data_IF_642751638381
#
_entry.id   IF_642751638381
#
_cell.length_a   1.000
_cell.length_b   1.000
_cell.length_c   1.000
_cell.angle_alpha   90.00
_cell.angle_beta   90.00
_cell.angle_gamma   90.00
#
_symmetry.space_group_name_H-M   'P 1'
#
loop_
_entity.id
_entity.type
_entity.pdbx_description
1 polymer ?
#
# COMPACT_ATOMS: atom_id res chain seq x y z
N UNK A 1 -36.38 -0.17 -19.52
CA UNK A 1 -36.73 -1.02 -18.96
C UNK A 1 -37.20 -2.29 -19.54
N UNK A 2 -38.19 -2.67 -20.42
CA UNK A 2 -38.63 -3.67 -20.95
C UNK A 2 -37.70 -4.54 -22.10
N UNK A 3 -36.65 -3.72 -22.26
CA UNK A 3 -35.52 -4.25 -23.04
C UNK A 3 -34.32 -4.41 -22.27
N UNK A 4 -34.00 -4.03 -21.46
CA UNK A 4 -33.25 -4.66 -20.19
C UNK A 4 -33.82 -6.05 -19.21
N UNK A 5 -34.84 -5.89 -19.01
CA UNK A 5 -35.80 -6.76 -18.22
C UNK A 5 -35.28 -8.38 -19.41
N UNK A 6 -35.96 -8.21 -20.82
CA UNK A 6 -35.91 -9.41 -21.90
C UNK A 6 -34.38 -9.58 -22.29
N UNK A 7 -33.17 -8.74 -22.12
CA UNK A 7 -32.02 -8.90 -22.35
C UNK A 7 -31.57 -9.80 -20.84
N UNK A 8 -32.09 -9.44 -19.55
CA UNK A 8 -31.43 -10.39 -18.41
C UNK A 8 -32.21 -11.87 -18.39
N UNK A 9 -33.10 -11.69 -18.82
CA UNK A 9 -34.38 -12.78 -18.51
C UNK A 9 -33.81 -13.88 -19.59
N UNK A 10 -33.20 -13.82 -20.95
CA UNK A 10 -32.59 -14.16 -22.22
C UNK A 10 -31.70 -14.82 -21.55
N UNK A 11 -30.77 -13.92 -20.99
CA UNK A 11 -29.32 -14.59 -20.89
C UNK A 11 -29.50 -15.84 -19.00
N UNK A 12 -30.14 -15.80 -18.78
CA UNK A 12 -30.95 -16.28 -17.27
C UNK A 12 -31.52 -17.70 -17.57
N UNK A 13 -32.05 -17.77 -18.77
CA UNK A 13 -33.20 -18.70 -19.30
C UNK A 13 -32.00 -20.26 -20.31
N UNK A 14 -30.91 -19.23 -20.67
CA UNK A 14 -29.41 -19.78 -20.97
C UNK A 14 -28.83 -20.47 -20.45
N UNK A 15 -28.35 -20.21 -18.96
CA UNK A 15 -27.84 -20.32 -18.13
C UNK A 15 -28.56 -21.76 -17.00
N UNK A 16 -29.85 -21.42 -17.20
CA UNK A 16 -30.39 -22.74 -16.32
C UNK A 16 -30.47 -24.40 -16.94
N UNK A 17 -30.87 -24.17 -18.58
CA UNK A 17 -31.37 -25.04 -19.39
C UNK A 17 -30.82 -26.54 -19.42
N UNK A 18 -29.60 -26.84 -18.56
CA UNK A 18 -28.98 -27.62 -18.07
C UNK A 18 -29.64 -28.65 -17.06
N UNK A 19 -30.80 -28.19 -16.33
CA UNK A 19 -31.51 -29.06 -15.33
C UNK A 19 -33.06 -28.85 -15.25
N UNK A 20 -33.46 -30.04 -15.87
CA UNK A 20 -35.04 -30.15 -16.41
C UNK A 20 -35.87 -30.35 -15.33
N UNK A 21 -35.96 -29.86 -14.75
CA UNK A 21 -37.40 -29.76 -13.48
C UNK A 21 -37.22 -28.77 -12.46
N UNK A 22 -36.38 -28.06 -12.42
CA UNK A 22 -36.55 -27.01 -11.33
C UNK A 22 -37.58 -25.66 -11.71
N UNK A 23 -37.89 -24.55 -10.86
CA UNK A 23 -39.47 -23.83 -10.87
C UNK A 23 -38.35 -22.40 -11.27
N UNK A 24 -38.59 -21.87 -12.49
CA UNK A 24 -37.98 -20.45 -12.52
C UNK A 24 -37.32 -20.11 -11.65
N UNK A 25 -36.31 -19.15 -11.78
CA UNK A 25 -35.38 -18.82 -10.43
C UNK A 25 -35.72 -17.79 -10.25
N UNK A 26 -35.94 -17.97 -8.69
CA UNK A 26 -35.60 -16.09 -7.97
C UNK A 26 -34.58 -15.47 -8.32
N UNK A 27 -34.37 -14.37 -8.89
CA UNK A 27 -33.61 -13.40 -9.10
C UNK A 27 -32.50 -12.97 -7.93
N UNK A 28 -31.54 -13.60 -7.76
CA UNK A 28 -30.87 -13.17 -6.32
C UNK A 28 -30.05 -12.08 -6.77
N UNK A 29 -29.55 -11.39 -5.53
CA UNK A 29 -28.14 -10.51 -5.80
C UNK A 29 -27.00 -11.12 -6.49
N UNK A 30 -26.91 -12.31 -6.12
CA UNK A 30 -25.84 -13.04 -6.74
C UNK A 30 -25.56 -13.38 -7.75
N UNK A 31 -26.87 -13.20 -8.06
CA UNK A 31 -27.59 -13.89 -9.70
C UNK A 31 -27.23 -12.15 -10.59
N UNK A 32 -27.49 -11.04 -10.45
CA UNK A 32 -27.15 -9.75 -10.44
C UNK A 32 -25.71 -9.80 -10.75
N UNK A 33 -24.94 -9.99 -9.97
CA UNK A 33 -23.31 -9.46 -10.05
C UNK A 33 -22.80 -10.99 -10.71
N UNK A 34 -23.73 -11.99 -11.07
CA UNK A 34 -22.67 -13.06 -11.95
C UNK A 34 -23.24 -12.77 -13.51
N UNK A 35 -24.52 -11.49 -13.68
CA UNK A 35 -25.07 -11.27 -14.76
C UNK A 35 -24.10 -10.28 -15.22
N UNK A 36 -23.77 -9.38 -14.43
CA UNK A 36 -22.77 -8.16 -14.65
C UNK A 36 -21.46 -8.63 -14.57
N UNK A 37 -20.71 -9.72 -14.40
CA UNK A 37 -19.36 -10.47 -14.44
C UNK A 37 -19.15 -10.76 -15.81
N UNK A 38 -20.34 -11.12 -17.15
CA UNK A 38 -19.78 -11.55 -18.24
C UNK A 38 -20.25 -10.19 -19.33
N UNK A 39 -18.96 -10.11 -19.90
CA UNK A 39 -18.66 -9.19 -20.96
C UNK A 39 -19.52 -8.40 -21.65
N UNK A 40 -20.57 -9.07 -22.32
CA UNK A 40 -21.68 -8.70 -23.09
C UNK A 40 -22.91 -8.19 -22.44
N UNK A 41 -23.22 -8.78 -21.35
CA UNK A 41 -24.17 -7.71 -20.52
C UNK A 41 -23.55 -6.79 -19.98
N UNK A 42 -22.63 -6.48 -19.28
CA UNK A 42 -21.97 -4.84 -18.94
C UNK A 42 -21.88 -4.18 -20.11
N UNK A 43 -21.82 -4.40 -21.16
CA UNK A 43 -21.55 -4.23 -23.02
C UNK A 43 -23.17 -3.77 -23.22
N UNK A 44 -24.21 -4.28 -22.92
CA UNK A 44 -25.18 -3.78 -22.69
C UNK A 44 -25.91 -2.80 -22.14
N UNK A 45 -25.90 -2.80 -20.79
CA UNK A 45 -25.45 -1.82 -20.35
C UNK A 45 -24.97 -0.25 -20.25
N UNK A 46 -23.73 -0.58 -20.56
CA UNK A 46 -22.80 0.73 -21.15
C UNK A 46 -23.24 0.82 -22.19
N UNK A 47 -23.93 0.55 -23.61
CA UNK A 47 -24.91 0.83 -24.57
C UNK A 47 -26.18 1.58 -24.13
N UNK A 48 -27.07 0.98 -23.20
CA UNK A 48 -27.94 1.92 -22.61
C UNK A 48 -27.73 3.51 -21.78
N UNK A 49 -26.67 3.39 -21.01
CA UNK A 49 -26.16 4.57 -20.95
C UNK A 49 -25.73 5.47 -21.39
N UNK A 50 -24.76 5.22 -22.45
CA UNK A 50 -24.26 5.78 -23.75
C UNK A 50 -25.08 6.53 -24.43
N UNK A 51 -26.54 5.91 -24.89
CA UNK A 51 -28.00 5.66 -25.62
C UNK A 51 -28.42 6.87 -25.30
N UNK A 52 -28.57 7.78 -24.12
CA UNK A 52 -29.15 8.49 -22.99
C UNK A 52 -28.49 9.70 -22.78
N UNK A 53 -27.35 9.34 -22.96
CA UNK A 53 -26.18 10.31 -22.45
C UNK A 53 -26.65 11.56 -23.51
N UNK A 54 -27.32 11.97 -24.53
CA UNK A 54 -27.62 12.83 -24.75
C UNK A 54 -28.91 13.87 -23.83
N UNK A 55 -29.63 13.21 -23.40
CA UNK A 55 -30.86 13.21 -21.92
C UNK A 55 -31.00 14.02 -20.80
N UNK A 56 -29.20 14.17 -20.50
CA UNK A 56 -28.80 14.14 -19.40
C UNK A 56 -28.59 15.97 -19.22
N UNK A 57 -28.21 16.26 -19.66
CA UNK A 57 -27.77 17.83 -20.14
C UNK A 57 -29.07 18.50 -21.06
N UNK A 58 -30.04 18.51 -21.32
CA UNK A 58 -30.26 19.12 -22.32
C UNK A 58 -31.96 20.08 -21.35
N UNK A 59 -32.56 19.76 -20.97
CA UNK A 59 -33.47 20.50 -19.36
C UNK A 59 -33.70 19.59 -18.34
N UNK A 60 -34.29 20.75 -17.38
CA UNK A 60 -34.29 20.01 -16.32
C UNK A 60 -35.42 19.06 -16.00
N UNK A 61 -36.47 19.48 -17.27
CA UNK A 61 -37.43 18.54 -17.07
C UNK A 61 -37.10 17.05 -18.06
N UNK A 62 -35.88 17.22 -18.86
CA UNK A 62 -35.82 15.59 -19.25
C UNK A 62 -35.08 14.72 -18.42
N UNK A 63 -34.61 15.73 -17.09
CA UNK A 63 -33.51 14.84 -16.20
C UNK A 63 -34.46 13.78 -15.17
N UNK A 64 -33.91 12.49 -15.63
CA UNK A 64 -34.34 11.02 -15.12
C UNK A 64 -33.56 11.10 -13.62
N UNK A 65 -33.66 12.13 -12.98
CA UNK A 65 -33.17 11.98 -11.60
C UNK A 65 -33.99 11.55 -10.13
N UNK A 66 -35.22 12.09 -11.06
CA UNK A 66 -36.82 11.55 -9.99
C UNK A 66 -36.69 10.04 -10.18
N UNK A 67 -36.36 9.17 -11.44
CA UNK A 67 -36.34 8.07 -11.62
C UNK A 67 -35.70 6.85 -10.48
N UNK A 68 -34.27 7.54 -10.40
CA UNK A 68 -33.82 6.83 -9.04
C UNK A 68 -33.59 7.10 -7.77
N UNK A 69 -34.15 8.04 -7.50
CA UNK A 69 -35.17 8.48 -6.42
C UNK A 69 -36.41 7.71 -6.20
N UNK A 70 -37.25 7.80 -7.22
CA UNK A 70 -38.48 6.33 -7.05
C UNK A 70 -37.61 5.28 -6.67
N UNK A 71 -36.31 4.34 -7.61
CA UNK A 71 -35.89 3.34 -7.28
C UNK A 71 -35.41 3.32 -5.36
N UNK A 72 -35.14 4.50 -4.58
CA UNK A 72 -34.50 4.39 -3.28
C UNK A 72 -36.36 3.95 -2.59
N UNK A 73 -37.27 4.58 -3.00
CA UNK A 73 -38.56 4.80 -2.51
C UNK A 73 -38.81 2.72 -2.03
N UNK A 74 -38.81 2.18 -3.52
CA UNK A 74 -39.09 1.25 -4.36
C UNK A 74 -38.35 0.26 -2.82
N UNK A 75 -37.00 0.20 -3.09
CA UNK A 75 -35.93 -0.37 -2.23
C UNK A 75 -36.41 -0.30 -0.82
N UNK A 76 -36.52 0.70 -0.22
CA UNK A 76 -37.06 1.01 0.91
C UNK A 76 -38.77 -0.24 1.31
N UNK A 77 -39.47 0.05 0.79
CA UNK A 77 -40.38 -1.01 0.85
C UNK A 77 -40.22 -2.11 0.28
N UNK A 78 -39.49 -2.84 -0.36
CA UNK A 78 -38.93 -3.77 -0.21
C UNK A 78 -37.77 -4.76 0.72
N UNK A 79 -37.40 -3.71 1.41
CA UNK A 79 -36.98 -3.97 2.83
C UNK A 79 -37.71 -4.00 3.99
N UNK A 80 -38.61 -3.00 3.68
CA UNK A 80 -39.89 -3.60 4.74
C UNK A 80 -40.33 -4.67 4.75
N UNK A 81 -40.62 -4.97 3.85
CA UNK A 81 -41.69 -6.08 3.59
C UNK A 81 -40.84 -7.04 3.77
N UNK A 82 -39.23 -7.48 3.29
CA UNK A 82 -38.47 -8.44 4.47
C UNK A 82 -38.67 -8.66 5.66
N UNK A 83 -38.38 -7.22 6.27
CA UNK A 83 -38.07 -7.47 7.68
C UNK A 83 -39.38 -8.06 8.32
N UNK A 84 -41.08 -7.18 7.69
CA UNK A 84 -42.23 -7.90 7.99
C UNK A 84 -42.21 -9.54 7.74
N UNK A 85 -41.52 -9.99 6.77
CA UNK A 85 -41.32 -11.40 6.68
C UNK A 85 -40.89 -12.17 8.05
N UNK A 86 -39.54 -11.52 8.21
CA UNK A 86 -38.68 -11.93 8.97
C UNK A 86 -38.76 -12.16 10.74
N UNK A 87 -40.03 -10.68 10.67
CA UNK A 87 -40.47 -10.63 12.34
C UNK A 87 -41.74 -12.19 12.37
N UNK A 88 -42.51 -12.21 11.21
CA UNK A 88 -43.13 -13.21 11.12
C UNK A 88 -42.89 -14.73 11.54
N UNK A 89 -41.46 -14.90 10.52
CA UNK A 89 -40.87 -16.08 10.80
C UNK A 89 -40.20 -16.49 12.75
N UNK A 90 -40.23 -15.28 13.24
CA UNK A 90 -39.31 -15.60 14.63
C UNK A 90 -41.04 -15.20 15.60
N UNK A 91 -41.77 -15.43 14.66
CA UNK A 91 -43.24 -14.76 15.78
C UNK A 91 -43.43 -13.85 16.39
N UNK A 92 -43.06 -12.73 16.42
CA UNK A 92 -42.90 -11.74 17.12
C UNK A 92 -43.56 -10.78 16.69
N UNK A 93 -45.12 -10.89 17.82
CA UNK A 93 -46.57 -10.56 17.12
C UNK A 93 -46.84 -8.86 17.89
N UNK A 94 -45.80 -8.48 18.69
CA UNK A 94 -45.85 -7.29 19.63
C UNK A 94 -45.80 -6.45 18.47
N UNK A 95 -46.99 -5.52 18.98
CA UNK A 95 -46.97 -3.79 17.49
C UNK A 95 -45.79 -3.08 17.86
N UNK A 96 -45.93 -2.94 19.63
CA UNK A 96 -44.57 -2.37 19.86
C UNK A 96 -43.08 -2.30 18.94
N UNK A 97 -43.02 -3.83 18.83
CA UNK A 97 -41.17 -3.46 18.37
C UNK A 97 -41.21 -4.22 17.19
N UNK A 98 -42.40 -4.19 16.27
CA UNK A 98 -42.76 -4.03 14.82
C UNK A 98 -42.49 -2.95 14.43
N UNK A 99 -43.28 -1.78 15.20
CA UNK A 99 -43.05 -0.46 14.64
C UNK A 99 -41.25 0.10 15.28
N UNK A 100 -40.92 -0.17 16.03
CA UNK A 100 -39.46 0.41 16.11
C UNK A 100 -38.69 -0.19 14.69
N UNK A 101 -39.09 -1.49 14.21
CA UNK A 101 -37.90 -2.23 13.46
C UNK A 101 -38.37 -1.31 12.37
N UNK A 102 -39.76 -1.36 11.55
CA UNK A 102 -40.21 -0.14 10.59
C UNK A 102 -39.38 1.33 10.75
N UNK A 103 -39.55 1.69 11.63
CA UNK A 103 -38.53 3.15 12.26
C UNK A 103 -37.01 2.81 11.86
N UNK A 104 -36.93 2.06 12.05
CA UNK A 104 -35.12 1.89 11.60
C UNK A 104 -35.24 1.72 10.43
N UNK A 105 -35.47 1.27 9.73
CA UNK A 105 -35.52 1.43 8.13
C UNK A 105 -35.86 2.46 7.46
N UNK A 106 -37.00 3.24 8.07
CA UNK A 106 -37.05 4.99 7.74
C UNK A 106 -36.00 5.63 8.17
N UNK A 107 -35.41 5.52 9.35
CA UNK A 107 -34.24 5.99 10.06
C UNK A 107 -33.25 6.14 8.76
N UNK A 108 -32.77 4.78 8.65
CA UNK A 108 -31.86 4.49 7.63
C UNK A 108 -31.57 4.89 6.03
N UNK A 109 -32.96 4.95 5.67
CA UNK A 109 -33.35 5.63 4.48
C UNK A 109 -33.20 6.79 3.71
N UNK A 110 -34.03 7.62 4.89
CA UNK A 110 -33.43 8.69 5.04
C UNK A 110 -32.08 9.53 5.34
N UNK A 111 -30.90 8.49 5.87
CA UNK A 111 -29.23 8.86 5.71
C UNK A 111 -28.70 8.53 4.62
N UNK A 112 -29.04 7.51 3.84
CA UNK A 112 -28.85 7.29 2.10
C UNK A 112 -29.03 8.14 1.59
N UNK A 113 -30.43 8.74 1.69
CA UNK A 113 -31.08 9.33 0.24
C UNK A 113 -30.38 11.05 0.90
N UNK A 114 -30.10 11.49 1.84
CA UNK A 114 -29.31 12.65 2.65
C UNK A 114 -27.99 12.51 1.56
N UNK A 115 -27.22 11.48 2.06
CA UNK A 115 -25.63 11.14 1.49
C UNK A 115 -25.65 11.50 -0.19
N UNK A 116 -26.89 10.15 -1.11
CA UNK A 116 -27.01 10.66 -2.44
C UNK A 116 -27.23 12.24 -2.56
N UNK A 117 -28.03 12.82 -2.03
CA UNK A 117 -28.33 14.50 -2.01
C UNK A 117 -26.65 15.04 -2.31
N UNK A 118 -26.29 15.09 -1.06
CA UNK A 118 -24.87 15.52 -1.14
C UNK A 118 -23.79 15.16 -2.57
N UNK A 119 -23.80 14.03 -2.87
CA UNK A 119 -22.69 12.94 -3.65
C UNK A 119 -23.17 13.66 -4.77
N UNK A 120 -24.60 14.00 -5.30
CA UNK A 120 -25.20 14.69 -6.47
C UNK A 120 -24.55 16.01 -6.75
N UNK A 121 -24.84 17.02 -5.33
CA UNK A 121 -24.72 18.25 -5.55
C UNK A 121 -23.17 18.36 -5.34
N UNK A 122 -22.23 17.54 -4.73
CA UNK A 122 -20.89 18.14 -4.44
C UNK A 122 -19.76 17.54 -5.05
N UNK A 123 -19.91 16.02 -5.93
CA UNK A 123 -19.17 15.23 -6.71
C UNK A 123 -19.34 15.29 -8.14
N UNK A 124 -20.58 14.66 -8.12
CA UNK A 124 -21.68 14.01 -9.65
C UNK A 124 -21.48 15.46 -10.50
N UNK A 125 -22.25 16.13 -9.49
CA UNK A 125 -22.31 17.70 -11.14
C UNK A 125 -21.00 19.00 -11.28
N UNK A 126 -20.41 18.68 -10.19
CA UNK A 126 -19.04 19.42 -10.52
C UNK A 126 -17.99 18.36 -11.60
N UNK A 127 -18.31 17.34 -10.99
CA UNK A 127 -17.03 16.52 -11.96
C UNK A 127 -17.48 16.52 -13.15
N UNK A 128 -18.96 16.73 -13.73
CA UNK A 128 -19.51 17.09 -15.04
C UNK A 128 -19.48 18.45 -15.48
N UNK A 129 -17.73 18.36 -15.93
CA UNK A 129 -17.37 19.88 -16.32
C UNK A 129 -17.85 20.29 -17.36
N UNK A 130 -19.17 19.65 -18.11
CA UNK A 130 -19.52 20.63 -19.20
C UNK A 130 -20.17 21.88 -19.04
N UNK A 131 -20.66 22.45 -17.76
CA UNK A 131 -21.13 23.59 -18.17
C UNK A 131 -20.06 24.78 -17.60
N UNK A 132 -18.90 24.52 -17.33
CA UNK A 132 -17.90 25.60 -17.40
C UNK A 132 -17.27 25.49 -18.72
N UNK A 133 -17.42 24.26 -19.48
CA UNK A 133 -16.60 24.28 -21.36
C UNK A 133 -17.66 24.76 -21.90
N UNK A 134 -19.27 24.52 -21.74
CA UNK A 134 -19.91 25.32 -22.61
C UNK A 134 -20.10 26.56 -22.31
N UNK A 135 -19.90 27.24 -21.32
CA UNK A 135 -19.94 28.45 -20.94
C UNK A 135 -18.55 29.70 -21.29
N UNK A 136 -17.52 28.79 -20.97
CA UNK A 136 -16.19 29.28 -21.99
C UNK A 136 -16.33 28.85 -23.65
N UNK A 137 -16.95 28.15 -23.99
CA UNK A 137 -17.22 28.38 -25.58
C UNK A 137 -18.09 29.37 -25.78
N UNK A 138 -19.54 29.54 -24.83
CA UNK A 138 -20.39 30.99 -25.41
C UNK A 138 -19.47 32.09 -25.37
N UNK A 139 -18.56 31.82 -24.38
CA UNK A 139 -17.54 33.33 -24.36
C UNK A 139 -16.42 33.50 -25.70
N UNK A 140 -16.59 32.67 -26.14
CA UNK A 140 -15.19 32.25 -26.78
C UNK A 140 -16.15 32.72 -28.03
N UNK A 141 -16.93 32.34 -28.72
CA UNK A 141 -17.62 32.68 -29.52
C UNK A 141 -18.54 34.51 -29.88
N UNK A 142 -18.47 35.23 -28.81
CA UNK A 142 -18.95 36.74 -28.83
C UNK A 142 -17.75 37.53 -29.35
N UNK A 143 -16.07 36.94 -29.26
CA UNK A 143 -15.09 37.78 -29.56
C UNK A 143 -14.02 36.87 -30.21
N UNK A 144 -14.06 36.87 -31.61
CA UNK A 144 -13.38 36.47 -33.23
C UNK A 144 -14.08 36.25 -34.31
N UNK A 145 -14.29 37.75 -34.77
CA UNK A 145 -14.10 37.82 -36.33
C UNK A 145 -12.71 38.30 -36.60
N UNK A 146 -12.59 37.27 -37.47
CA UNK A 146 -10.51 38.51 -38.47
C UNK A 146 -9.75 37.27 -38.18
N UNK A 147 -9.06 36.54 -39.19
CA UNK A 147 -7.92 35.79 -39.15
C UNK A 147 -6.63 36.51 -38.98
N UNK A 148 -5.84 35.13 -38.21
CA UNK A 148 -4.40 34.83 -38.81
C UNK A 148 -3.41 34.15 -38.28
N UNK A 149 -2.44 33.64 -38.86
CA UNK A 149 -1.67 32.01 -38.52
C UNK A 149 -1.14 32.63 -36.86
N UNK A 150 -0.80 32.14 -35.94
CA UNK A 150 0.19 31.37 -35.66
C UNK A 150 0.34 30.26 -34.32
N UNK A 151 1.18 29.23 -34.65
CA UNK A 151 1.48 28.00 -33.20
C UNK A 151 1.02 26.62 -33.34
N UNK A 152 1.36 25.96 -33.91
CA UNK A 152 0.95 24.76 -33.67
C UNK A 152 1.47 23.54 -33.20
N UNK A 153 1.07 24.03 -31.84
CA UNK A 153 1.48 23.51 -30.47
C UNK A 153 0.47 23.38 -29.74
N UNK A 154 -0.92 23.76 -29.43
CA UNK A 154 -1.42 23.17 -28.74
C UNK A 154 -2.78 22.66 -29.79
N UNK A 155 -3.14 21.70 -29.11
CA UNK A 155 -4.30 20.49 -29.78
C UNK A 155 -5.54 21.66 -29.70
N UNK A 156 -5.71 21.51 -31.17
CA UNK A 156 -6.86 22.28 -31.41
C UNK A 156 -8.03 21.07 -31.01
N UNK A 157 -8.78 21.45 -30.20
CA UNK A 157 -9.96 20.16 -29.40
C UNK A 157 -10.96 19.96 -30.40
N UNK A 158 -10.97 20.23 -31.87
CA UNK A 158 -11.96 20.16 -32.75
C UNK A 158 -11.36 18.78 -33.37
N UNK A 159 -10.47 17.87 -32.91
CA UNK A 159 -10.34 16.77 -33.43
C UNK A 159 -10.39 15.75 -32.46
N UNK A 160 -11.24 16.32 -31.05
CA UNK A 160 -11.71 15.51 -30.36
C UNK A 160 -13.36 14.74 -30.89
N UNK A 161 -14.00 14.47 -32.00
CA UNK A 161 -15.04 13.67 -32.06
C UNK A 161 -15.58 13.25 -33.90
N UNK A 162 -14.66 12.55 -34.21
CA UNK A 162 -14.84 12.12 -35.51
C UNK A 162 -14.40 10.95 -36.06
N UNK A 163 -14.38 10.21 -35.00
CA UNK A 163 -14.57 8.82 -35.01
C UNK A 163 -15.32 8.05 -33.72
N UNK A 164 -15.86 8.79 -33.11
CA UNK A 164 -16.67 8.82 -31.90
C UNK A 164 -16.51 7.61 -30.50
N UNK A 165 -14.96 7.69 -30.77
CA UNK A 165 -14.11 6.71 -29.45
C UNK A 165 -13.95 7.72 -28.27
N UNK A 166 -14.96 8.64 -27.90
CA UNK A 166 -15.02 8.52 -26.39
C UNK A 166 -14.21 7.46 -25.63
N UNK A 167 -13.37 8.16 -24.50
CA UNK A 167 -12.51 7.48 -23.83
C UNK A 167 -13.56 6.51 -22.66
N UNK A 168 -13.57 4.78 -23.37
CA UNK A 168 -14.25 4.22 -22.73
C UNK A 168 -13.79 4.31 -20.93
N UNK A 169 -14.48 4.55 -20.49
CA UNK A 169 -14.26 4.25 -18.97
C UNK A 169 -15.25 3.01 -18.39
N UNK A 170 -14.56 1.55 -18.59
CA UNK A 170 -15.51 0.84 -18.13
C UNK A 170 -16.43 0.44 -17.16
N UNK A 171 -17.31 0.24 -16.83
CA UNK A 171 -18.64 0.86 -15.90
C UNK A 171 -17.91 -0.16 -14.73
N UNK A 172 -17.47 -1.40 -15.15
CA UNK A 172 -16.65 -1.67 -13.92
C UNK A 172 -15.11 -0.92 -13.65
N UNK A 173 -14.24 -0.48 -14.24
CA UNK A 173 -13.49 0.65 -13.97
C UNK A 173 -14.12 1.62 -12.90
N UNK A 174 -15.30 1.78 -13.31
CA UNK A 174 -15.74 3.17 -12.43
C UNK A 174 -16.05 2.87 -10.94
N UNK A 175 -16.73 1.68 -11.16
CA UNK A 175 -17.06 0.78 -9.68
C UNK A 175 -15.92 0.47 -8.72
N UNK A 176 -14.58 -0.13 -9.52
CA UNK A 176 -13.41 -0.15 -8.85
C UNK A 176 -12.59 0.80 -8.84
N UNK A 177 -12.92 2.38 -9.28
CA UNK A 177 -12.58 3.48 -9.14
C UNK A 177 -13.21 4.28 -8.08
N UNK A 178 -14.60 3.88 -7.73
CA UNK A 178 -15.51 4.43 -6.59
C UNK A 178 -15.38 3.58 -5.35
N UNK A 179 -14.97 2.62 -5.28
CA UNK A 179 -14.70 1.70 -4.01
C UNK A 179 -14.00 1.84 -3.65
N UNK A 180 -12.36 2.34 -3.90
CA UNK A 180 -11.51 2.81 -2.93
C UNK A 180 -10.43 1.76 -2.81
N UNK A 181 -10.87 0.31 -3.31
CA UNK A 181 -10.26 -1.07 -3.11
C UNK A 181 -9.59 -1.45 -4.19
N UNK A 182 -8.77 -0.80 -5.01
CA UNK A 182 -8.33 -1.20 -6.43
C UNK A 182 -7.23 -1.84 -5.77
N UNK A 183 -6.97 -3.43 -6.18
CA UNK A 183 -6.16 -4.28 -5.49
C UNK A 183 -4.97 -3.85 -6.02
N UNK A 184 -3.27 -2.88 -6.76
CA UNK A 184 -2.66 -2.57 -7.28
C UNK A 184 -1.67 -3.94 -7.22
N UNK A 185 -1.16 -4.62 -6.35
CA UNK A 185 -0.99 -5.96 -6.08
C UNK A 185 -1.22 -7.16 -5.15
N UNK A 186 -0.99 -7.91 -5.58
CA UNK A 186 -1.11 -8.96 -4.64
C UNK A 186 -0.17 -10.34 -5.15
N UNK A 187 0.12 -11.52 -4.46
CA UNK A 187 1.11 -12.59 -4.78
C UNK A 187 0.82 -13.20 -6.32
N UNK A 188 1.83 -12.99 -7.06
CA UNK A 188 2.01 -13.67 -8.15
C UNK A 188 2.69 -12.50 -8.63
N UNK A 189 2.62 -11.39 -8.54
CA UNK A 189 2.43 -9.90 -9.46
C UNK A 189 4.12 -9.92 -9.38
N UNK A 190 4.21 -8.96 -10.64
CA UNK A 190 5.48 -8.61 -10.92
C UNK A 190 5.93 -7.07 -11.14
N UNK A 191 6.63 -6.39 -10.70
CA UNK A 191 6.47 -5.47 -10.58
C UNK A 191 7.93 -4.09 -10.14
N UNK A 192 8.52 -3.33 -10.59
CA UNK A 192 9.52 -2.41 -9.66
C UNK A 192 8.59 -2.02 -8.51
N UNK A 193 7.49 -1.46 -8.65
CA UNK A 193 7.21 -1.05 -7.36
C UNK A 193 7.11 -1.99 -6.42
N UNK A 194 6.81 -3.01 -6.52
CA UNK A 194 6.62 -4.05 -5.74
C UNK A 194 8.23 -3.82 -5.16
N UNK A 195 9.21 -3.75 -6.10
CA UNK A 195 10.65 -4.03 -5.09
C UNK A 195 10.76 -3.17 -4.49
N UNK A 196 10.28 -1.54 -5.11
CA UNK A 196 10.21 -0.53 -3.93
C UNK A 196 9.87 -0.83 -2.44
N UNK A 197 8.13 -1.10 -2.85
CA UNK A 197 7.71 -1.85 -1.32
C UNK A 197 8.43 -2.82 -0.47
N UNK A 198 9.02 -4.21 -1.20
CA UNK A 198 9.55 -5.18 -0.10
C UNK A 198 11.47 -4.34 0.16
N UNK A 199 12.19 -3.13 -0.79
CA UNK A 199 12.70 -3.05 -0.10
C UNK A 199 12.55 -1.85 1.11
N UNK A 200 11.06 -0.96 0.94
CA UNK A 200 11.18 -0.23 2.23
C UNK A 200 10.04 -0.73 3.55
N UNK A 201 9.21 -1.75 3.28
CA UNK A 201 8.36 -2.54 4.14
C UNK A 201 9.73 -3.92 4.73
N UNK A 202 10.52 -4.11 4.48
CA UNK A 202 11.60 -5.03 4.71
C UNK A 202 12.02 -5.10 6.12
N UNK A 203 11.40 -4.11 7.19
CA UNK A 203 11.53 -4.11 8.61
C UNK A 203 10.32 -5.26 9.11
N UNK A 204 8.98 -5.47 8.16
CA UNK A 204 8.28 -5.86 8.96
C UNK A 204 8.01 -7.26 8.02
N UNK A 205 8.54 -8.61 8.97
CA UNK A 205 8.35 -10.03 8.04
C UNK A 205 10.11 -10.22 7.97
N UNK A 206 11.30 -9.33 7.08
CA UNK A 206 12.00 -9.27 6.50
C UNK A 206 11.55 -9.52 4.64
N UNK A 207 12.64 -8.90 4.17
CA UNK A 207 12.59 -9.15 2.21
C UNK A 207 14.08 -8.52 1.82
N UNK A 208 13.48 -9.09 0.84
CA UNK A 208 15.04 -8.70 0.15
C UNK A 208 14.30 -7.90 -1.05
N UNK A 209 15.16 -7.08 -2.07
CA UNK A 209 14.78 -6.49 -3.02
C UNK A 209 14.62 -7.42 -4.39
N UNK A 210 13.57 -7.74 -4.59
CA UNK A 210 13.04 -8.52 -5.58
C UNK A 210 11.24 -7.67 -6.09
N UNK A 211 11.29 -7.59 -7.56
CA UNK A 211 10.19 -7.11 -8.18
C UNK A 211 9.06 -7.87 -7.89
N UNK A 212 9.60 -9.25 -7.25
CA UNK A 212 7.97 -10.34 -7.23
C UNK A 212 7.07 -10.08 -6.12
N UNK A 213 5.69 -11.02 -6.31
CA UNK A 213 4.71 -10.52 -4.96
C UNK A 213 5.14 -12.02 -5.02
N UNK A 214 6.30 -11.88 -3.66
CA UNK A 214 5.74 -13.51 -2.98
C UNK A 214 5.13 -13.82 -2.28
N UNK A 215 4.69 -15.10 -1.37
CA UNK A 215 4.49 -15.07 -0.04
C UNK A 215 5.42 -14.51 0.93
N UNK A 216 6.41 -14.35 0.72
CA UNK A 216 7.22 -13.02 1.60
C UNK A 216 6.64 -11.79 1.80
N UNK A 217 6.68 -11.44 0.78
CA UNK A 217 6.37 -9.87 0.40
C UNK A 217 4.51 -10.19 1.02
N UNK A 218 3.54 -10.99 0.83
CA UNK A 218 2.07 -10.92 1.13
C UNK A 218 2.16 -10.93 3.07
N UNK A 219 3.16 -12.20 3.16
CA UNK A 219 3.12 -11.72 4.42
C UNK A 219 3.82 -10.53 5.24
N UNK A 220 4.58 -10.06 4.64
CA UNK A 220 4.92 -8.93 5.38
C UNK A 220 4.01 -7.64 5.00
N UNK A 221 3.19 -7.46 4.07
CA UNK A 221 2.01 -6.84 4.04
C UNK A 221 1.00 -7.22 4.85
N UNK A 222 0.29 -7.97 5.25
CA UNK A 222 -0.36 -9.00 6.49
C UNK A 222 0.36 -7.95 7.50
N UNK A 223 1.77 -8.34 8.02
CA UNK A 223 2.13 -7.76 9.24
C UNK A 223 1.93 -6.38 9.57
N UNK A 224 2.81 -5.16 8.15
CA UNK A 224 2.41 -4.19 7.72
C UNK A 224 0.63 -3.62 8.40
N UNK A 225 0.15 -4.47 7.58
CA UNK A 225 -1.60 -3.55 8.01
C UNK A 225 -1.84 -3.90 9.49
N UNK A 226 -1.52 -5.20 10.12
CA UNK A 226 -1.91 -5.27 11.26
C UNK A 226 -1.22 -3.98 12.20
N UNK A 227 0.06 -3.80 12.39
CA UNK A 227 0.75 -3.85 13.31
C UNK A 227 1.26 -1.94 13.30
N UNK A 228 1.58 -1.25 11.89
CA UNK A 228 1.09 -0.33 11.46
C UNK A 228 -0.09 0.55 11.36
N UNK A 229 -1.00 -0.50 10.29
CA UNK A 229 -2.20 0.69 10.10
C UNK A 229 -3.51 0.41 10.37
N UNK A 230 -3.31 -0.83 11.51
CA UNK A 230 -4.28 -1.47 12.62
C UNK A 230 -5.07 -1.78 11.99
N UNK A 231 -5.71 -2.29 10.37
CA UNK A 231 -6.55 -3.16 9.76
C UNK A 231 -6.23 -4.24 9.95
N UNK A 232 -7.59 -5.30 9.10
CA UNK A 232 -7.69 -6.78 8.82
C UNK A 232 -6.61 -6.57 7.47
N UNK A 233 -5.98 -8.10 7.62
CA UNK A 233 -4.73 -8.45 7.17
C UNK A 233 -5.42 -9.04 5.77
N UNK A 234 -5.11 -8.50 4.64
CA UNK A 234 -5.76 -8.73 3.73
C UNK A 234 -4.33 -9.23 2.42
N UNK A 235 -3.15 -8.86 2.51
CA UNK A 235 -1.84 -9.65 2.16
C UNK A 235 -2.16 -8.91 0.52
N UNK A 236 -2.87 -7.65 0.73
CA UNK A 236 -2.85 -6.99 -0.72
C UNK A 236 -2.55 -5.62 -0.30
N UNK A 237 -1.69 -4.86 -1.64
CA UNK A 237 -1.73 -3.79 -2.28
C UNK A 237 -2.62 -3.40 -2.70
N UNK A 238 -3.33 -2.27 -1.80
CA UNK A 238 -4.03 -1.56 -2.45
C UNK A 238 -3.54 0.53 -2.26
N UNK A 239 -4.24 1.23 -2.71
CA UNK A 239 -3.99 2.96 -2.13
C UNK A 239 -3.95 3.20 -1.34
N UNK A 240 -4.49 2.73 -0.16
CA UNK A 240 -4.53 2.87 1.38
C UNK A 240 -3.03 2.62 1.77
N UNK A 241 -2.84 1.41 1.55
CA UNK A 241 -1.57 0.94 1.73
C UNK A 241 -0.08 1.57 1.45
N UNK A 242 -0.65 1.75 0.00
CA UNK A 242 0.51 2.80 -0.82
C UNK A 242 0.54 4.45 -0.03
N UNK A 243 -0.79 4.73 0.58
CA UNK A 243 -0.25 6.03 1.27
C UNK A 243 0.05 5.80 2.64
N UNK A 244 0.07 4.61 3.23
CA UNK A 244 0.21 4.09 4.86
C UNK A 244 2.58 4.05 4.84
N UNK A 245 2.68 3.25 3.36
CA UNK A 245 3.79 3.33 3.24
C UNK A 245 4.79 4.46 3.12
N UNK A 246 4.22 5.60 2.42
CA UNK A 246 4.70 6.58 2.79
C UNK A 246 4.98 7.90 3.77
N UNK A 247 3.50 7.60 4.32
CA UNK A 247 3.17 7.91 5.99
C UNK A 247 4.18 7.23 7.21
N UNK A 248 4.34 6.04 6.81
CA UNK A 248 5.42 5.53 7.59
C UNK A 248 6.68 6.22 8.12
N UNK A 249 6.89 6.19 6.89
CA UNK A 249 8.24 6.62 6.42
C UNK A 249 8.93 8.36 6.55
N UNK A 250 7.57 8.54 6.41
CA UNK A 250 7.45 10.81 6.96
C UNK A 250 7.66 10.38 8.56
N UNK A 251 6.74 9.84 9.20
CA UNK A 251 7.16 9.31 11.01
C UNK A 251 8.15 9.02 11.34
N UNK A 252 8.70 7.80 10.85
CA UNK A 252 9.84 7.14 11.23
C UNK A 252 11.28 7.55 10.46
N UNK A 253 11.00 8.47 10.00
CA UNK A 253 12.26 9.01 9.55
C UNK A 253 13.70 9.23 10.11
N UNK A 254 14.83 8.55 9.47
CA UNK A 254 16.03 8.38 9.81
C UNK A 254 16.25 9.90 10.32
N UNK A 255 16.44 10.57 11.29
CA UNK A 255 17.18 11.82 11.51
C UNK A 255 18.68 12.50 11.19
N UNK A 256 18.79 13.62 10.97
CA UNK A 256 20.50 13.54 10.58
C UNK A 256 21.25 13.48 11.65
N UNK A 257 21.23 13.63 13.03
CA UNK A 257 22.03 12.94 13.69
C UNK A 257 22.38 11.21 13.47
N UNK A 258 21.65 10.69 12.87
CA UNK A 258 21.72 9.29 13.52
C UNK A 258 22.44 8.95 11.50
N UNK A 259 21.87 9.77 10.68
CA UNK A 259 22.80 9.76 9.57
C UNK A 259 23.99 10.19 9.73
N UNK A 260 24.50 11.11 10.55
CA UNK A 260 25.73 11.34 10.85
C UNK A 260 26.34 10.30 11.26
N UNK A 261 25.84 9.42 12.24
CA UNK A 261 26.58 8.19 13.20
C UNK A 261 26.53 7.09 11.97
N UNK A 262 25.89 6.73 10.47
CA UNK A 262 25.88 5.78 10.13
C UNK A 262 26.99 6.03 9.13
N UNK A 263 28.05 7.49 8.95
CA UNK A 263 29.28 7.74 8.07
C UNK A 263 30.20 7.15 8.86
N UNK A 264 31.12 6.72 7.82
CA UNK A 264 32.54 6.13 8.61
C UNK A 264 33.32 7.27 9.51
N UNK A 265 33.98 6.71 10.41
CA UNK A 265 34.87 7.31 11.21
C UNK A 265 36.25 7.81 11.33
N UNK A 266 36.36 7.45 10.18
CA UNK A 266 37.73 7.87 9.52
C UNK A 266 37.91 9.51 9.26
N UNK A 267 39.30 9.91 9.14
CA UNK A 267 39.22 11.18 8.70
C UNK A 267 38.72 11.60 7.39
N UNK A 268 38.24 12.86 7.32
CA UNK A 268 37.61 13.22 6.05
C UNK A 268 38.73 13.34 4.76
N UNK A 269 40.35 13.19 5.00
CA UNK A 269 41.41 12.99 4.09
C UNK A 269 41.47 11.41 3.78
N UNK A 270 40.24 10.68 4.60
CA UNK A 270 40.60 8.86 3.95
C UNK A 270 39.23 8.63 3.44
N UNK A 271 38.11 9.01 3.66
CA UNK A 271 37.27 8.87 2.97
C UNK A 271 35.97 9.78 2.97
N UNK A 272 35.26 9.89 2.16
CA UNK A 272 33.90 11.35 2.60
C UNK A 272 32.71 10.76 3.70
N UNK A 273 32.59 9.67 4.32
CA UNK A 273 32.04 9.13 5.33
C UNK A 273 31.70 7.46 4.77
N UNK A 274 32.08 7.11 3.28
CA UNK A 274 31.02 5.78 2.78
C UNK A 274 32.08 5.23 1.78
N UNK A 275 33.41 5.35 2.33
CA UNK A 275 34.70 4.92 1.43
C UNK A 275 35.12 5.22 -0.01
N UNK A 276 35.63 5.02 -0.75
CA UNK A 276 36.25 5.52 -1.86
C UNK A 276 35.80 4.44 -3.10
N UNK A 277 35.03 3.27 -2.82
CA UNK A 277 35.10 2.60 -4.06
C UNK A 277 35.67 1.26 -3.93
N UNK A 278 36.63 0.78 -3.16
CA UNK A 278 37.57 0.33 -3.65
C UNK A 278 37.49 -1.68 -3.35
N UNK A 279 38.02 -2.37 -3.62
CA UNK A 279 38.35 -3.60 -4.04
C UNK A 279 36.95 -4.41 -5.51
N UNK A 280 37.12 -5.19 -5.38
CA UNK A 280 36.38 -5.82 -6.37
C UNK A 280 35.09 -6.76 -6.01
N UNK A 281 34.14 -6.65 -6.33
CA UNK A 281 33.40 -7.33 -6.16
C UNK A 281 32.59 -8.95 -6.52
N UNK A 282 33.44 -9.52 -5.55
CA UNK A 282 33.43 -10.93 -5.86
C UNK A 282 32.48 -11.84 -4.65
N UNK A 283 32.33 -13.03 -5.22
CA UNK A 283 31.71 -13.64 -4.42
C UNK A 283 32.41 -15.37 -3.83
N UNK A 284 32.28 -15.72 -2.35
CA UNK A 284 31.52 -15.51 -1.86
C UNK A 284 30.78 -14.11 -0.80
N UNK A 285 30.04 -13.82 -0.39
CA UNK A 285 29.64 -12.04 0.02
C UNK A 285 30.12 -12.13 1.38
N UNK A 286 30.66 -13.67 2.21
CA UNK A 286 30.98 -13.11 3.59
C UNK A 286 32.84 -12.99 3.47
N UNK A 287 33.33 -13.14 2.30
CA UNK A 287 34.47 -12.55 2.34
C UNK A 287 34.82 -11.29 1.15
N UNK A 288 33.65 -10.94 0.86
CA UNK A 288 33.68 -9.92 -0.24
C UNK A 288 34.16 -8.50 0.42
N UNK A 289 35.33 -8.04 -0.33
CA UNK A 289 35.96 -6.78 0.45
C UNK A 289 35.51 -5.49 -0.30
N UNK A 290 34.58 -5.63 -1.75
CA UNK A 290 33.67 -4.55 -2.17
C UNK A 290 33.35 -3.39 -0.55
N UNK A 291 33.89 -2.33 -1.26
CA UNK A 291 33.37 -1.02 -0.92
C UNK A 291 31.83 -0.82 -1.60
N UNK A 292 30.53 -0.51 -0.94
CA UNK A 292 29.39 -0.80 -1.78
C UNK A 292 29.40 1.03 -1.38
N UNK A 293 28.48 1.10 -2.28
CA UNK A 293 28.71 3.10 -2.63
C UNK A 293 28.14 3.86 -0.93
N UNK A 294 27.19 3.06 -0.26
CA UNK A 294 26.71 3.79 0.74
C UNK A 294 26.25 2.28 2.10
N UNK A 295 24.92 2.76 2.52
CA UNK A 295 24.32 1.62 3.03
C UNK A 295 23.32 1.21 2.69
N UNK A 296 23.10 -0.33 2.60
CA UNK A 296 22.04 -0.67 2.04
C UNK A 296 20.97 -0.55 2.91
N UNK A 297 19.57 -0.15 1.63
CA UNK A 297 18.47 0.27 1.92
C UNK A 297 17.78 -0.61 3.06
N UNK A 298 17.53 -1.67 2.71
CA UNK A 298 16.74 -2.83 3.46
C UNK A 298 17.18 -2.80 5.06
N UNK A 299 18.03 -2.01 5.35
CA UNK A 299 18.65 -2.69 6.59
C UNK A 299 18.41 -0.74 7.68
N UNK A 300 18.18 0.00 6.64
CA UNK A 300 17.75 1.10 6.99
C UNK A 300 16.60 1.38 7.34
N UNK A 301 15.82 0.76 6.22
CA UNK A 301 13.88 0.63 6.47
C UNK A 301 14.18 -0.83 7.61
N UNK A 302 14.59 -1.73 8.13
CA UNK A 302 14.63 -2.53 8.90
C UNK A 302 14.76 -1.66 10.56
N UNK A 303 15.87 -0.96 10.34
CA UNK A 303 15.65 0.07 11.42
C UNK A 303 14.61 0.90 12.05
N UNK A 304 14.17 1.37 10.90
CA UNK A 304 12.80 2.42 11.02
C UNK A 304 11.95 1.54 11.45
N UNK A 305 12.02 0.35 11.58
CA UNK A 305 10.48 -0.82 11.72
C UNK A 305 10.88 -0.93 13.36
N UNK A 306 12.63 -1.31 13.27
CA UNK A 306 12.95 -1.21 14.78
C UNK A 306 12.25 -0.38 15.65
N UNK A 307 12.51 1.02 15.32
CA UNK A 307 12.05 2.34 16.07
C UNK A 307 10.79 2.47 16.51
N UNK A 308 10.13 1.85 15.28
CA UNK A 308 8.24 1.68 15.52
C UNK A 308 8.05 0.92 16.48
N UNK A 309 8.81 -0.39 16.78
CA UNK A 309 8.06 -1.28 17.89
C UNK A 309 8.90 -0.86 18.88
N UNK A 310 9.68 -0.47 19.20
CA UNK A 310 10.57 0.25 20.47
C UNK A 310 9.53 1.17 20.98
N UNK A 311 9.07 1.97 20.19
CA UNK A 311 8.21 3.43 20.62
C UNK A 311 6.79 2.67 21.16
N UNK A 312 6.48 1.71 21.31
CA UNK A 312 5.22 1.29 20.98
C UNK A 312 5.73 0.71 22.87
N UNK A 313 6.49 0.25 23.49
CA UNK A 313 6.85 0.24 25.38
C UNK A 313 7.74 1.30 25.54
N UNK A 314 7.96 1.46 26.93
CA UNK A 314 8.86 1.91 27.55
C UNK A 314 10.00 1.64 28.15
N UNK A 315 10.09 0.43 28.26
CA UNK A 315 11.31 -0.09 28.86
C UNK A 315 12.70 -0.26 27.81
N UNK A 316 12.63 -0.66 26.94
CA UNK A 316 14.01 -0.56 25.80
C UNK A 316 13.74 0.90 25.07
N UNK A 317 14.99 1.72 24.77
CA UNK A 317 15.42 2.23 23.75
C UNK A 317 16.54 2.38 23.32
N UNK A 318 15.89 2.78 21.58
CA UNK A 318 17.35 3.09 20.95
C UNK A 318 18.12 4.33 21.55
N UNK A 319 19.45 3.86 21.81
CA UNK A 319 20.22 4.81 21.87
C UNK A 319 21.06 5.64 20.85
N UNK A 320 21.91 4.95 19.84
CA UNK A 320 22.70 5.49 19.13
C UNK A 320 23.25 3.68 17.70
N UNK A 321 23.62 4.49 16.82
CA UNK A 321 24.32 3.66 15.74
C UNK A 321 25.63 3.85 16.35
N UNK A 322 26.21 2.75 16.27
CA UNK A 322 27.99 2.83 17.78
C UNK A 322 28.98 2.57 16.23
N UNK A 323 28.11 2.13 14.88
CA UNK A 323 28.98 1.87 13.97
C UNK A 323 27.71 1.43 12.74
N UNK A 324 28.25 2.38 11.43
CA UNK A 324 28.06 2.39 10.38
C UNK A 324 28.89 1.45 9.56
N UNK A 325 28.65 2.73 8.05
CA UNK A 325 29.85 2.23 7.26
C UNK A 325 31.28 2.18 8.14
N UNK A 326 31.83 1.39 7.30
CA UNK A 326 33.75 1.21 7.46
C UNK A 326 34.06 0.86 6.42
N UNK A 327 35.09 1.84 5.85
CA UNK A 327 35.80 1.35 4.69
C UNK A 327 37.14 0.92 4.78
N UNK A 328 37.87 0.65 4.00
CA UNK A 328 39.47 0.01 3.94
C UNK A 328 40.27 0.65 4.84
N UNK A 329 40.25 1.70 5.00
CA UNK A 329 40.75 2.78 5.47
C UNK A 329 40.82 2.99 7.24
N UNK A 330 39.50 2.04 7.41
CA UNK A 330 38.86 2.30 8.73
C UNK A 330 39.55 1.54 9.36
N UNK A 331 40.20 1.73 11.18
CA UNK A 331 41.18 1.10 11.98
C UNK A 331 40.29 -0.70 12.55
N UNK A 332 39.09 -0.76 12.43
CA UNK A 332 38.60 -1.71 12.49
C UNK A 332 37.74 -2.71 11.27
N UNK A 333 38.06 -1.80 9.99
CA UNK A 333 37.75 -2.11 8.36
C UNK A 333 37.87 -3.37 8.42
N UNK A 334 38.64 -4.39 8.96
CA UNK A 334 38.85 -5.95 8.65
C UNK A 334 37.83 -6.64 8.61
N UNK A 335 36.73 -6.16 9.19
CA UNK A 335 35.06 -6.82 8.59
C UNK A 335 34.54 -6.48 7.47
N UNK A 336 34.22 -7.31 6.42
CA UNK A 336 33.34 -7.21 5.00
C UNK A 336 32.28 -6.43 5.64
N UNK A 337 31.35 -7.17 6.50
CA UNK A 337 30.15 -6.25 6.67
C UNK A 337 29.49 -4.89 6.54
N UNK A 338 30.26 -4.50 7.42
CA UNK A 338 30.40 -2.76 7.74
C UNK A 338 30.84 -1.77 5.85
N UNK A 339 30.95 -2.82 5.19
CA UNK A 339 31.58 -1.85 3.82
C UNK A 339 29.91 -1.68 3.30
N UNK A 340 28.86 -0.94 4.14
CA UNK A 340 27.27 -0.89 3.39
C UNK A 340 26.37 -1.58 3.94
N UNK A 341 27.28 -3.01 4.73
CA UNK A 341 25.59 -4.01 4.67
C UNK A 341 25.78 -4.65 6.51
N UNK A 342 26.02 -3.59 6.92
CA UNK A 342 25.76 -3.49 8.88
C UNK A 342 25.59 -2.41 9.63
N UNK A 343 25.11 -2.56 10.64
CA UNK A 343 24.97 -1.85 11.60
C UNK A 343 25.16 -2.14 12.98
N UNK A 344 25.84 -1.47 13.52
CA UNK A 344 25.97 -2.12 15.39
C UNK A 344 25.07 -0.68 15.98
N UNK A 345 23.95 -1.38 16.43
CA UNK A 345 22.73 -0.75 17.56
C UNK A 345 23.01 -0.94 19.04
N UNK A 346 23.00 0.32 19.30
CA UNK A 346 22.93 0.49 20.94
C UNK A 346 21.52 0.78 21.59
N UNK A 347 21.20 0.51 22.91
CA UNK A 347 19.98 0.41 23.57
C UNK A 347 20.18 1.19 24.76
N UNK A 348 19.23 1.68 25.45
CA UNK A 348 18.82 2.07 26.48
C UNK A 348 17.58 1.09 27.49
N UNK A 349 18.31 0.23 28.65
CA UNK A 349 16.86 0.13 29.42
C UNK A 349 16.42 1.13 30.58
N UNK A 350 15.37 1.28 30.32
CA UNK A 350 14.59 3.08 31.30
C UNK A 350 15.80 3.64 31.04
N UNK A 351 16.85 4.29 32.21
CA UNK A 351 17.18 5.71 32.30
C UNK A 351 18.93 4.68 32.31
N UNK A 352 19.07 3.87 31.81
CA UNK A 352 20.26 3.05 31.95
C UNK A 352 20.98 2.61 30.61
N UNK A 353 22.13 2.95 30.28
CA UNK A 353 22.78 2.85 29.09
C UNK A 353 23.30 1.28 29.13
N UNK A 354 23.09 0.38 28.08
CA UNK A 354 23.19 -0.83 27.92
C UNK A 354 24.52 -0.55 26.83
N UNK A 355 25.50 -0.99 27.92
CA UNK A 355 27.01 -0.11 27.09
C UNK A 355 28.22 -0.75 27.55
N UNK A 356 29.15 -0.40 27.17
CA UNK A 356 31.01 -1.07 27.70
C UNK A 356 30.90 -2.75 27.88
N UNK A 357 32.11 -3.37 28.32
CA UNK A 357 32.31 -4.71 29.12
C UNK A 357 31.49 -4.90 30.48
N UNK A 358 29.91 -5.08 30.10
CA UNK A 358 29.68 -5.43 31.57
C UNK A 358 28.32 -6.48 31.23
N UNK A 359 28.56 -7.52 32.15
CA UNK A 359 27.57 -9.06 32.01
C UNK A 359 26.47 -8.62 32.48
N UNK A 360 25.86 -7.61 32.76
CA UNK A 360 24.25 -7.09 33.22
C UNK A 360 23.58 -7.01 31.66
N UNK A 361 24.39 -6.07 30.54
CA UNK A 361 23.86 -5.89 29.53
C UNK A 361 23.22 -7.26 28.61
N UNK A 362 23.68 -8.53 28.90
CA UNK A 362 23.43 -9.84 27.98
C UNK A 362 22.17 -9.99 27.94
N UNK A 363 21.03 -10.14 29.00
CA UNK A 363 20.11 -10.71 29.21
C UNK A 363 19.03 -9.88 28.36
N UNK A 364 19.07 -7.90 28.66
CA UNK A 364 18.21 -7.29 27.92
C UNK A 364 18.59 -7.66 26.73
N UNK A 365 19.74 -7.65 25.79
CA UNK A 365 20.44 -7.56 24.55
C UNK A 365 19.49 -8.78 23.82
N UNK A 366 19.63 -9.73 24.59
CA UNK A 366 19.15 -11.05 23.70
C UNK A 366 17.43 -11.09 24.15
N UNK A 367 17.01 -10.47 25.39
CA UNK A 367 15.28 -9.73 25.21
C UNK A 367 15.23 -9.16 23.84
N UNK A 368 15.81 -8.25 23.35
CA UNK A 368 15.96 -7.01 22.61
C UNK A 368 15.74 -8.07 21.29
N UNK A 369 16.88 -8.51 21.10
CA UNK A 369 17.58 -9.47 20.18
C UNK A 369 15.84 -10.40 19.54
N UNK A 370 15.30 -10.94 20.53
CA UNK A 370 14.31 -12.21 20.63
C UNK A 370 13.11 -12.02 19.84
N UNK A 371 12.84 -10.68 20.81
CA UNK A 371 11.22 -10.03 21.19
C UNK A 371 11.07 -8.82 20.21
N UNK A 372 12.13 -8.57 19.26
CA UNK A 372 12.01 -7.31 18.53
C UNK A 372 12.79 -7.90 16.81
N UNK A 373 13.74 -8.00 17.32
CA UNK A 373 14.35 -8.45 15.90
C UNK A 373 14.16 -9.79 15.09
N UNK A 374 14.22 -10.78 15.88
CA UNK A 374 13.32 -12.12 15.40
C UNK A 374 12.01 -12.05 15.41
N UNK A 375 11.31 -11.47 16.46
CA UNK A 375 9.40 -11.44 15.82
C UNK A 375 8.69 -10.64 15.04
N UNK A 376 9.88 -9.60 14.60
CA UNK A 376 9.05 -8.61 13.58
C UNK A 376 10.28 -8.52 12.39
N UNK A 377 11.38 -8.51 12.62
CA UNK A 377 12.06 -8.50 10.99
C UNK A 377 12.16 -9.45 10.50
N UNK A 378 12.16 -10.88 11.53
CA UNK A 378 11.89 -12.10 11.13
C UNK A 378 13.80 -12.56 10.76
N UNK A 379 14.65 -11.74 11.86
CA UNK A 379 15.75 -11.81 11.55
C UNK A 379 16.29 -13.50 12.40
N UNK A 380 17.77 -13.64 11.89
CA UNK A 380 18.21 -15.00 12.65
C UNK A 380 19.34 -14.46 13.42
N UNK A 381 19.54 -15.90 14.13
CA UNK A 381 20.95 -16.06 14.92
C UNK A 381 21.89 -17.05 14.12
N UNK A 382 22.81 -15.72 13.54
CA UNK A 382 24.01 -16.43 12.91
C UNK A 382 23.79 -16.57 11.66
N UNK A 383 24.55 -16.07 10.62
CA UNK A 383 24.19 -16.27 9.18
C UNK A 383 23.85 -17.95 8.68
N UNK A 384 23.05 -19.19 8.93
CA UNK A 384 22.58 -19.94 8.02
C UNK A 384 22.02 -20.31 7.08
N UNK A 385 20.88 -19.33 7.10
CA UNK A 385 19.84 -18.95 6.06
C UNK A 385 20.29 -18.15 5.04
N UNK A 386 20.24 -17.97 3.89
CA UNK A 386 20.32 -17.25 3.31
C UNK A 386 19.61 -15.83 3.47
N UNK A 387 19.29 -14.91 2.81
CA UNK A 387 17.98 -13.71 2.34
C UNK A 387 17.36 -13.37 3.74
N UNK A 388 18.25 -13.61 4.83
CA UNK A 388 17.57 -12.82 5.98
C UNK A 388 18.64 -11.74 6.59
N UNK A 389 17.61 -10.85 7.46
CA UNK A 389 18.40 -10.22 8.37
C UNK A 389 19.30 -10.92 9.26
N UNK A 390 20.44 -10.74 9.67
CA UNK A 390 21.11 -11.47 10.49
C UNK A 390 21.91 -10.79 11.34
N UNK A 391 21.82 -11.37 12.86
CA UNK A 391 21.91 -11.17 14.48
C UNK A 391 23.77 -11.83 14.68
N UNK A 392 24.34 -10.79 14.98
CA UNK A 392 26.09 -11.68 15.76
C UNK A 392 25.41 -12.20 16.71
N UNK A 393 26.36 -13.28 17.32
CA UNK A 393 25.96 -13.93 18.52
C UNK A 393 26.04 -12.65 20.04
N UNK A 394 25.32 -13.38 20.98
CA UNK A 394 25.63 -12.07 22.16
C UNK A 394 25.60 -12.99 23.04
N UNK A 395 26.80 -12.46 23.94
CA UNK A 395 27.77 -12.84 24.95
C UNK A 395 28.68 -12.38 25.46
N UNK A 396 29.31 -13.45 26.72
CA UNK A 396 30.26 -13.13 27.57
C UNK A 396 30.87 -14.56 27.90
N UNK A 397 32.03 -14.87 28.27
CA UNK A 397 32.77 -16.01 28.47
C UNK A 397 32.35 -16.26 30.33
N UNK A 398 32.66 -17.08 30.80
CA UNK A 398 32.61 -17.55 32.36
C UNK A 398 33.06 -16.95 33.42
N UNK A 399 34.25 -15.86 32.89
CA UNK A 399 35.04 -14.85 33.68
C UNK A 399 34.68 -13.41 33.23
N UNK A 400 33.28 -13.22 32.36
CA UNK A 400 33.02 -11.94 31.85
C UNK A 400 33.74 -11.31 30.77
N UNK A 401 34.41 -11.97 30.08
CA UNK A 401 35.48 -11.19 29.11
C UNK A 401 34.68 -11.59 27.74
N UNK A 402 35.04 -10.69 27.01
CA UNK A 402 34.62 -10.93 25.18
C UNK A 402 34.94 -12.11 24.80
N UNK A 403 33.71 -12.59 24.10
CA UNK A 403 34.21 -14.35 22.70
C UNK A 403 33.88 -13.54 21.66
N UNK A 404 35.27 -14.08 21.03
CA UNK A 404 35.41 -14.14 19.92
C UNK A 404 34.33 -13.36 18.93
N UNK A 405 33.93 -12.78 18.28
CA UNK A 405 32.71 -13.15 17.45
C UNK A 405 31.60 -13.08 18.20
N UNK A 406 31.40 -12.32 19.24
CA UNK A 406 30.14 -12.22 19.79
C UNK A 406 29.90 -10.45 20.42
N UNK A 407 28.62 -10.26 20.49
CA UNK A 407 28.59 -9.05 20.65
C UNK A 407 28.02 -8.47 22.14
N UNK A 408 28.38 -7.59 22.86
CA UNK A 408 27.96 -7.59 24.40
C UNK A 408 27.51 -6.02 25.50
N UNK A 409 27.52 -5.37 24.13
CA UNK A 409 27.09 -3.87 24.29
C UNK A 409 26.39 -3.31 23.45
N UNK A 410 25.71 -4.09 21.89
CA UNK A 410 24.88 -3.65 21.14
C UNK A 410 24.87 -4.79 20.51
N UNK A 411 23.68 -4.67 19.21
CA UNK A 411 23.34 -5.98 18.50
C UNK A 411 23.81 -5.05 17.18
N UNK A 412 24.40 -5.92 16.77
CA UNK A 412 24.95 -6.32 15.31
C UNK A 412 24.00 -6.58 14.56
N UNK A 413 23.32 -5.95 13.21
CA UNK A 413 22.03 -6.82 12.59
C UNK A 413 23.09 -6.28 10.90
N UNK A 414 23.17 -7.24 10.09
CA UNK A 414 23.63 -7.14 8.76
C UNK A 414 22.36 -7.91 7.85
N UNK A 415 23.07 -7.97 6.31
CA UNK A 415 22.51 -8.07 4.79
C UNK A 415 23.70 -9.46 4.39
N UNK A 416 24.67 -10.06 4.73
CA UNK A 416 25.70 -10.11 4.23
C UNK A 416 25.58 -11.58 3.38
N UNK A 417 24.19 -11.85 4.10
CA UNK A 417 23.94 -13.58 4.06
C UNK A 417 23.10 -13.49 2.40
N UNK A 418 22.28 -12.17 2.10
CA UNK A 418 21.99 -11.37 1.07
C UNK A 418 22.70 -11.96 -0.27
N UNK A 419 21.75 -12.79 -0.93
CA UNK A 419 22.31 -12.99 -2.54
C UNK A 419 22.98 -12.00 -3.85
N UNK A 420 23.48 -11.69 -4.38
CA UNK A 420 24.32 -10.97 -4.76
C UNK A 420 23.41 -10.19 -5.51
N UNK A 421 22.33 -10.53 -6.02
CA UNK A 421 20.86 -9.80 -6.88
C UNK A 421 20.58 -8.91 -5.96
N UNK A 422 20.58 -8.94 -4.50
CA UNK A 422 19.73 -8.22 -3.62
C UNK A 422 20.75 -7.49 -3.21
N UNK A 423 22.29 -7.11 -3.67
CA UNK A 423 22.89 -6.18 -2.91
C UNK A 423 23.84 -5.15 -4.30
N UNK A 424 22.58 -5.05 -5.03
CA UNK A 424 23.30 -4.16 -6.18
C UNK A 424 23.31 -2.47 -5.79
N UNK A 425 24.78 -2.21 -5.94
CA UNK A 425 24.60 -1.02 -5.83
C UNK A 425 23.55 0.18 -5.81
N UNK A 426 22.70 0.08 -6.45
CA UNK A 426 21.16 0.78 -6.99
C UNK A 426 20.34 0.74 -5.26
N UNK A 427 20.92 -0.34 -4.66
CA UNK A 427 19.83 -0.93 -3.03
C UNK A 427 20.90 0.28 -2.09
N UNK A 428 21.81 0.93 -2.23
CA UNK A 428 22.34 1.40 -1.06
C UNK A 428 22.18 3.28 -1.00
N UNK A 429 22.27 3.96 -0.35
CA UNK A 429 21.55 5.22 -0.31
C UNK A 429 23.09 5.66 0.89
N UNK A 430 22.77 7.12 0.61
CA UNK A 430 23.74 8.23 1.62
C UNK A 430 23.34 8.97 2.39
N UNK A 431 21.75 9.29 2.17
CA UNK A 431 20.51 10.23 2.82
C UNK A 431 19.41 9.66 3.05
N UNK A 432 18.58 10.85 3.31
CA UNK A 432 17.23 10.42 3.45
C UNK A 432 16.51 10.90 1.86
N UNK A 433 16.77 11.50 1.39
CA UNK A 433 16.17 11.56 -0.23
C UNK A 433 16.55 10.58 -0.85
N UNK A 434 17.76 9.76 -1.29
CA UNK A 434 18.01 8.95 -1.85
C UNK A 434 17.80 7.72 -0.92
N UNK A 435 17.57 7.18 0.21
CA UNK A 435 16.54 6.23 0.76
C UNK A 435 15.29 6.25 0.55
N UNK A 436 14.36 7.44 0.62
CA UNK A 436 12.98 7.30 0.46
C UNK A 436 12.51 7.68 -1.13
N UNK A 437 13.55 8.05 -1.92
CA UNK A 437 13.83 8.43 -3.39
C UNK A 437 12.12 9.34 -3.54
N UNK A 438 11.62 8.66 -4.35
CA UNK A 438 9.99 9.23 -4.53
C UNK A 438 9.26 8.73 -4.34
N UNK A 439 7.89 9.51 -3.36
CA UNK A 439 7.12 8.61 -2.80
C UNK A 439 6.31 7.86 -3.67
N UNK A 440 5.87 6.69 -2.74
CA UNK A 440 5.11 5.64 -3.61
C UNK A 440 4.10 6.20 -4.47
N UNK A 441 3.25 6.79 -3.63
CA UNK A 441 2.28 7.26 -4.39
C UNK A 441 2.23 8.35 -5.61
N UNK A 442 3.65 9.03 -5.50
CA UNK A 442 3.81 9.60 -7.09
C UNK A 442 4.49 8.42 -7.98
N UNK A 443 5.10 7.77 -7.73
CA UNK A 443 5.91 6.37 -8.26
C UNK A 443 4.30 5.12 -9.12
N UNK A 444 3.01 5.27 -8.26
CA UNK A 444 2.47 4.46 -9.04
C UNK A 444 1.18 5.65 -10.23
N UNK A 445 1.41 6.67 -10.05
CA UNK A 445 0.91 7.91 -11.36
C UNK A 445 1.70 8.12 -12.09
N UNK A 446 3.30 7.77 -12.42
CA UNK A 446 3.27 7.60 -14.14
C UNK A 446 3.26 6.48 -14.92
#
# INVERSE_FOLDING_TARGET
>A
MKALHQILTGTLIYSTQRKKNLPPPTFTDSDLKEGLRRSWTAELIGHLLVKYESEWYADEALSKWNEIDDLFEEEKQQQKTLIEAGLDEWRITELYQRDIAMKKVDEAHEHVKKNWQLEKAQRIKPSLWWQQVAQAQAQAQTTSTEQSDANANTPKLSNLSTDGKAWFIHPVAMVDYFAGNNILFKKGDKDEIIREINIRLAGFGGNVPTDEFTERTENMIKQFQRDYMQVKETGVVDMNVIKAIDEFHEEYAISNTIWLQLKCRCSPKKCSGFGNGLGTNTSPERYNTYEFPSIHRSLLFGFSALIFYLSRQNVYKFREISSGYRCHSHKDGKTANHRGKALDIQFNKGTWAIGGLNKNNIAPLLYIRDNFFKTYLNAQDNWKEKNLFTTEPIGLDANDKPITGYTYSWIHMDVRSFEKQYLLDEYFCTDATTLNKEKLITLINK
#
